data_IF_895966450594
#
_entry.id   IF_895966450594
#
_cell.length_a   1.000
_cell.length_b   1.000
_cell.length_c   1.000
_cell.angle_alpha   90.00
_cell.angle_beta   90.00
_cell.angle_gamma   90.00
#
_symmetry.space_group_name_H-M   'P 1'
#
loop_
_entity.id
_entity.type
_entity.pdbx_description
1 polymer ?
#
# COMPACT_ATOMS: atom_id res chain seq x y z
N UNK A 1 -32.70 2.69 10.30
CA UNK A 1 -32.85 2.86 11.70
C UNK A 1 -33.99 4.23 11.14
N UNK A 2 -35.04 4.45 11.26
CA UNK A 2 -35.75 5.89 11.28
C UNK A 2 -35.32 6.83 11.94
N UNK A 3 -35.73 7.95 11.26
CA UNK A 3 -34.79 9.45 11.71
C UNK A 3 -35.33 9.78 13.32
N UNK A 4 -36.73 9.39 13.76
CA UNK A 4 -36.91 9.56 15.01
C UNK A 4 -36.00 8.83 15.69
N UNK A 5 -36.05 7.43 15.66
CA UNK A 5 -34.61 6.69 16.15
C UNK A 5 -33.56 7.11 16.67
N UNK A 6 -32.88 7.50 15.35
CA UNK A 6 -31.48 8.10 14.94
C UNK A 6 -31.69 9.52 16.19
N UNK A 7 -33.02 10.05 16.15
CA UNK A 7 -32.64 11.39 16.75
C UNK A 7 -32.38 11.01 18.65
N UNK A 8 -33.39 10.13 18.51
CA UNK A 8 -33.89 10.05 20.00
C UNK A 8 -32.06 8.89 20.31
N UNK A 9 -31.50 7.67 19.20
CA UNK A 9 -30.21 7.54 20.08
C UNK A 9 -28.97 8.25 20.05
N UNK A 10 -28.63 9.62 18.78
CA UNK A 10 -27.88 10.40 18.78
C UNK A 10 -27.73 11.70 19.63
N UNK A 11 -27.53 11.78 20.66
CA UNK A 11 -27.90 13.36 21.29
C UNK A 11 -27.50 14.87 20.60
N UNK A 12 -25.93 14.44 20.00
CA UNK A 12 -24.89 15.12 18.90
C UNK A 12 -25.85 15.18 17.63
N UNK A 13 -27.00 14.60 17.19
CA UNK A 13 -27.72 15.00 15.98
C UNK A 13 -27.63 16.03 15.45
N UNK A 14 -27.91 16.95 16.34
CA UNK A 14 -28.14 18.30 16.07
C UNK A 14 -27.15 19.42 15.45
N UNK A 15 -25.88 19.04 16.32
CA UNK A 15 -24.41 19.43 16.13
C UNK A 15 -24.10 19.65 14.49
N UNK A 16 -24.33 17.90 14.03
CA UNK A 16 -24.23 17.76 12.84
C UNK A 16 -25.02 18.14 11.81
N UNK A 17 -25.96 18.64 11.75
CA UNK A 17 -26.95 19.42 11.01
C UNK A 17 -26.38 20.61 10.18
N UNK A 18 -25.50 21.33 11.05
CA UNK A 18 -24.47 22.71 10.76
C UNK A 18 -23.69 22.24 9.23
N UNK A 19 -23.33 20.79 9.56
CA UNK A 19 -22.43 20.77 8.37
C UNK A 19 -23.10 19.88 7.20
N UNK A 20 -23.65 18.94 7.55
CA UNK A 20 -24.15 18.05 6.63
C UNK A 20 -25.85 17.88 6.69
N UNK A 21 -26.23 18.57 7.01
CA UNK A 21 -27.83 19.37 6.80
C UNK A 21 -28.99 18.01 8.00
N UNK A 22 -30.12 18.23 7.55
CA UNK A 22 -31.25 17.39 8.37
C UNK A 22 -31.27 16.17 7.86
N UNK A 23 -31.15 15.01 8.74
CA UNK A 23 -31.67 13.38 8.49
C UNK A 23 -32.93 13.32 7.63
N UNK A 24 -32.58 12.62 6.73
CA UNK A 24 -31.92 11.63 6.48
C UNK A 24 -30.38 11.99 5.85
N UNK A 25 -30.39 13.09 5.47
CA UNK A 25 -29.70 13.61 4.51
C UNK A 25 -29.76 13.14 2.86
N UNK A 26 -28.62 13.92 2.49
CA UNK A 26 -27.96 13.51 1.19
C UNK A 26 -26.81 13.17 0.95
N UNK A 27 -26.53 11.81 0.30
CA UNK A 27 -24.95 11.85 0.28
C UNK A 27 -24.61 12.67 -0.52
N UNK A 28 -23.82 13.56 -0.33
CA UNK A 28 -22.54 14.15 -0.78
C UNK A 28 -21.33 13.42 -1.20
N UNK A 29 -21.52 13.40 -2.65
CA UNK A 29 -20.24 12.38 -3.61
C UNK A 29 -19.14 13.72 -3.92
N UNK A 30 -19.07 14.34 -3.09
CA UNK A 30 -18.14 16.12 -3.68
C UNK A 30 -16.68 15.56 -2.79
N UNK A 31 -16.87 14.40 -2.36
CA UNK A 31 -15.17 14.42 -1.86
C UNK A 31 -14.77 15.50 -0.68
N UNK A 32 -15.08 16.78 -0.66
CA UNK A 32 -14.55 17.33 0.43
C UNK A 32 -15.81 17.18 2.09
N UNK A 33 -16.74 16.49 1.49
CA UNK A 33 -17.71 16.73 3.22
C UNK A 33 -17.91 14.68 2.96
N UNK A 34 -17.39 14.21 4.00
CA UNK A 34 -17.39 12.31 3.92
C UNK A 34 -18.26 11.40 4.48
N UNK A 35 -19.25 12.83 5.51
CA UNK A 35 -20.28 11.83 6.36
C UNK A 35 -21.61 12.03 5.70
N UNK A 36 -22.53 10.82 4.98
CA UNK A 36 -23.38 10.45 5.25
C UNK A 36 -24.35 10.57 6.36
N UNK A 37 -25.06 11.16 6.96
CA UNK A 37 -25.88 10.71 8.38
C UNK A 37 -26.18 8.71 8.59
N UNK A 38 -26.21 8.46 7.30
CA UNK A 38 -26.33 6.86 7.79
C UNK A 38 -24.74 6.05 8.06
N UNK A 39 -23.96 6.97 7.89
CA UNK A 39 -22.59 6.07 8.64
C UNK A 39 -22.35 6.55 9.77
N UNK A 40 -22.95 7.80 10.18
CA UNK A 40 -23.14 8.32 12.05
C UNK A 40 -24.15 7.47 12.46
N UNK A 41 -25.12 7.39 11.89
CA UNK A 41 -26.39 5.69 12.35
C UNK A 41 -25.74 4.61 12.54
N UNK A 42 -24.78 3.99 11.48
CA UNK A 42 -24.08 3.10 11.70
C UNK A 42 -23.72 2.77 13.42
N UNK A 43 -22.57 3.72 13.77
CA UNK A 43 -21.89 4.02 14.67
C UNK A 43 -22.69 4.24 15.89
N UNK A 44 -23.60 4.97 16.06
CA UNK A 44 -24.41 5.19 17.08
C UNK A 44 -25.36 3.82 17.38
N UNK A 45 -26.02 2.91 16.38
CA UNK A 45 -26.70 1.53 16.63
C UNK A 45 -25.47 0.99 17.21
N UNK A 46 -24.07 0.65 17.01
CA UNK A 46 -23.32 0.11 17.41
C UNK A 46 -23.01 -0.14 18.74
N UNK A 47 -23.03 1.38 19.04
CA UNK A 47 -22.74 2.03 20.60
C UNK A 47 -23.96 1.13 21.86
N UNK A 48 -25.30 1.46 20.88
CA UNK A 48 -26.33 0.61 21.78
C UNK A 48 -26.41 -0.48 21.77
N UNK A 49 -26.47 -1.52 20.83
CA UNK A 49 -26.75 -2.78 20.46
C UNK A 49 -25.85 -3.92 20.44
N UNK A 50 -24.13 -3.61 19.90
CA UNK A 50 -23.07 -4.51 20.11
C UNK A 50 -21.97 -4.36 20.79
N UNK A 51 -21.62 -5.19 21.72
CA UNK A 51 -20.67 -4.66 23.04
C UNK A 51 -19.30 -5.21 22.77
N UNK A 52 -18.87 -5.53 21.45
CA UNK A 52 -17.75 -5.86 20.98
C UNK A 52 -17.74 -5.14 19.81
N UNK A 53 -16.69 -4.47 19.24
CA UNK A 53 -16.92 -3.55 17.63
C UNK A 53 -15.88 -3.95 16.93
N UNK A 54 -15.39 -4.63 15.61
CA UNK A 54 -14.21 -5.04 14.91
C UNK A 54 -14.47 -3.47 13.67
N UNK A 55 -13.79 -2.23 14.02
CA UNK A 55 -13.76 -0.91 13.32
C UNK A 55 -12.68 -1.00 12.74
N UNK A 56 -12.48 -1.95 11.38
CA UNK A 56 -11.29 -1.72 10.22
C UNK A 56 -11.43 -0.39 9.35
N UNK A 57 -11.97 0.78 10.19
CA UNK A 57 -12.14 1.64 9.25
C UNK A 57 -11.45 3.08 9.93
N UNK A 58 -9.84 3.40 9.19
CA UNK A 58 -8.97 4.49 9.52
C UNK A 58 -9.34 5.54 9.41
N UNK A 59 -10.94 5.61 9.28
CA UNK A 59 -11.51 7.23 9.00
C UNK A 59 -11.48 7.77 10.04
N UNK A 60 -12.18 6.98 11.43
CA UNK A 60 -12.32 7.88 12.76
C UNK A 60 -11.45 8.07 12.99
N UNK A 61 -10.33 7.93 13.12
CA UNK A 61 -9.21 8.50 13.62
C UNK A 61 -8.31 10.41 13.05
N UNK A 62 -8.98 10.28 11.90
CA UNK A 62 -8.49 11.19 10.92
C UNK A 62 -10.09 12.15 10.63
N UNK A 63 -10.57 12.18 11.45
CA UNK A 63 -12.32 12.84 11.61
C UNK A 63 -11.98 14.60 12.23
N UNK A 64 -12.55 15.40 11.71
CA UNK A 64 -12.45 16.87 12.24
C UNK A 64 -12.58 16.93 14.10
N UNK A 65 -10.96 17.56 14.54
CA UNK A 65 -11.36 17.39 16.19
C UNK A 65 -9.62 18.00 16.45
N UNK A 66 -9.79 18.02 17.64
CA UNK A 66 -8.04 17.79 17.83
C UNK A 66 -7.39 16.91 18.07
N UNK A 67 -5.65 17.08 18.09
CA UNK A 67 -4.70 16.51 18.07
C UNK A 67 -4.61 15.33 18.19
N UNK A 68 -4.76 15.81 19.33
CA UNK A 68 -4.68 14.83 20.88
C UNK A 68 -5.73 15.42 22.04
N UNK A 69 -5.94 14.69 23.15
CA UNK A 69 -6.82 14.94 23.73
C UNK A 69 -8.02 15.92 23.53
N UNK A 70 -9.07 14.37 22.96
CA UNK A 70 -10.29 14.85 22.67
C UNK A 70 -11.60 15.38 23.39
N UNK A 71 -11.91 16.21 22.99
CA UNK A 71 -13.28 16.73 23.51
C UNK A 71 -14.78 16.59 23.62
N UNK A 72 -15.49 16.53 23.95
CA UNK A 72 -16.68 16.56 23.94
C UNK A 72 -17.51 16.81 22.30
N UNK A 73 -16.85 17.92 21.60
CA UNK A 73 -16.88 18.36 20.37
C UNK A 73 -16.34 17.46 19.36
N UNK A 74 -15.24 17.09 19.32
CA UNK A 74 -14.56 16.22 18.91
C UNK A 74 -15.38 14.42 18.04
N UNK A 75 -15.37 14.55 16.85
CA UNK A 75 -15.98 13.66 16.13
C UNK A 75 -15.36 12.36 16.75
N UNK A 76 -13.91 12.47 16.73
CA UNK A 76 -13.29 10.58 17.51
C UNK A 76 -13.89 10.33 18.78
N UNK A 77 -14.54 11.34 19.83
CA UNK A 77 -15.10 11.09 20.78
C UNK A 77 -16.12 10.87 21.16
N UNK A 78 -17.07 11.72 20.21
CA UNK A 78 -18.61 11.65 20.25
C UNK A 78 -19.01 10.80 19.76
N UNK A 79 -18.43 9.78 18.59
CA UNK A 79 -18.71 8.95 17.99
C UNK A 79 -18.27 7.45 18.45
N UNK A 80 -17.07 7.37 19.35
CA UNK A 80 -16.73 5.63 19.69
C UNK A 80 -17.32 6.12 21.16
N UNK A 81 -17.19 7.07 21.75
CA UNK A 81 -17.70 7.04 23.23
C UNK A 81 -17.08 5.92 24.10
N UNK A 82 -17.59 5.46 24.87
CA UNK A 82 -16.84 4.15 25.91
C UNK A 82 -16.62 2.89 25.27
N UNK A 83 -16.85 2.63 24.19
CA UNK A 83 -16.95 1.46 23.65
C UNK A 83 -15.55 0.93 23.63
N UNK A 84 -14.86 -0.05 23.57
CA UNK A 84 -13.59 -0.34 24.11
C UNK A 84 -13.22 -0.48 22.27
N UNK A 85 -12.36 -0.08 22.10
CA UNK A 85 -11.83 0.35 20.75
C UNK A 85 -10.44 -0.50 20.31
N UNK A 86 -10.27 -1.49 19.53
CA UNK A 86 -9.67 -2.25 19.46
C UNK A 86 -9.50 -2.63 17.55
N UNK A 87 -8.12 -2.56 17.44
CA UNK A 87 -7.37 -2.36 15.91
C UNK A 87 -6.58 -3.46 15.77
N UNK A 88 -6.72 -4.42 14.75
CA UNK A 88 -4.96 -4.61 13.84
C UNK A 88 -4.25 -3.90 13.29
N UNK A 89 -3.16 -3.38 13.91
CA UNK A 89 -2.22 -2.57 12.46
C UNK A 89 -1.22 -3.10 12.29
N UNK A 90 -0.63 -3.17 11.07
CA UNK A 90 0.31 -3.36 10.72
C UNK A 90 2.08 -3.11 11.39
N UNK A 91 2.70 -3.97 11.54
CA UNK A 91 3.67 -3.23 12.31
C UNK A 91 4.48 -2.81 11.61
N UNK A 92 4.43 -2.80 10.18
CA UNK A 92 5.32 -1.07 9.89
C UNK A 92 4.49 0.24 10.17
N UNK A 93 3.67 -0.01 9.84
CA UNK A 93 3.05 1.28 10.22
C UNK A 93 2.43 2.25 11.91
N UNK A 94 3.54 2.39 12.18
CA UNK A 94 3.35 2.65 13.85
C UNK A 94 3.02 4.28 14.05
N UNK A 95 3.33 5.26 12.73
CA UNK A 95 2.45 6.49 12.45
C UNK A 95 1.07 6.46 12.74
N UNK A 96 0.26 6.00 11.93
CA UNK A 96 -1.21 6.02 11.71
C UNK A 96 -1.17 5.12 13.16
N UNK A 97 -0.96 4.23 13.32
CA UNK A 97 -1.51 3.68 15.08
C UNK A 97 -1.47 4.57 15.89
N UNK A 98 -0.23 5.21 16.24
CA UNK A 98 -0.05 6.61 16.92
C UNK A 98 -1.20 7.33 16.78
N UNK A 99 -1.77 7.80 15.82
CA UNK A 99 -2.93 8.48 15.80
C UNK A 99 -4.24 7.83 16.29
N UNK A 100 -4.30 6.83 15.96
CA UNK A 100 -5.80 5.95 16.50
C UNK A 100 -5.69 5.69 18.08
N UNK A 101 -4.17 5.70 19.09
CA UNK A 101 -4.29 5.31 20.17
C UNK A 101 -4.59 6.93 20.73
N UNK A 102 -4.01 7.83 19.74
CA UNK A 102 -3.92 9.56 20.46
C UNK A 102 -6.07 10.23 20.79
N UNK A 103 -6.55 9.80 19.64
CA UNK A 103 -7.79 10.27 19.00
C UNK A 103 -8.60 9.59 18.86
N UNK A 104 -8.43 8.14 18.62
CA UNK A 104 -10.05 7.00 18.56
C UNK A 104 -10.32 6.38 19.95
N UNK A 105 -8.88 6.66 20.84
CA UNK A 105 -8.18 5.53 22.42
C UNK A 105 -8.77 4.26 22.32
N UNK A 106 -8.11 3.80 20.89
CA UNK A 106 -7.40 2.39 20.02
C UNK A 106 -6.48 1.62 20.73
N UNK A 107 -6.66 0.73 21.22
CA UNK A 107 -5.72 -0.72 21.43
C UNK A 107 -5.10 -1.26 20.34
N UNK A 108 -3.68 -0.92 20.07
CA UNK A 108 -3.29 -1.62 18.89
C UNK A 108 -2.95 -2.83 18.84
N UNK A 109 -3.09 -3.61 17.69
CA UNK A 109 -2.54 -5.03 18.35
C UNK A 109 -1.90 -4.77 16.47
N UNK A 110 -0.23 -5.35 16.60
CA UNK A 110 0.25 -5.72 15.69
C UNK A 110 0.17 -6.93 15.32
N UNK A 111 0.03 -7.11 13.51
CA UNK A 111 0.23 -8.18 12.84
C UNK A 111 1.55 -7.70 11.69
N UNK A 112 1.78 -8.99 11.48
CA UNK A 112 2.78 -9.00 10.16
C UNK A 112 2.18 -8.93 9.03
N UNK A 113 3.32 -7.45 7.85
CA UNK A 113 2.76 -7.92 6.92
C UNK A 113 2.68 -9.04 6.16
N UNK A 114 2.67 -9.53 5.19
CA UNK A 114 2.64 -10.77 4.89
C UNK A 114 3.97 -10.71 3.89
N UNK A 115 4.86 -12.19 4.31
CA UNK A 115 6.33 -12.40 4.04
C UNK A 115 6.68 -12.12 2.04
N UNK A 116 7.57 -11.45 2.90
CA UNK A 116 8.16 -10.45 1.15
C UNK A 116 8.99 -11.59 0.61
N UNK A 117 8.71 -11.68 -0.50
CA UNK A 117 9.97 -12.46 -1.62
C UNK A 117 10.39 -11.87 -2.72
N UNK A 118 11.54 -11.92 -3.15
CA UNK A 118 12.17 -11.58 -4.52
C UNK A 118 10.96 -10.86 -5.54
N UNK A 119 11.09 -9.78 -6.33
CA UNK A 119 10.07 -9.96 -7.49
C UNK A 119 10.08 -10.30 -8.56
N UNK A 120 11.35 -10.78 -8.98
CA UNK A 120 11.70 -12.02 -9.76
C UNK A 120 11.44 -11.38 -11.26
N UNK A 121 11.42 -12.34 -11.94
CA UNK A 121 11.56 -11.72 -13.53
C UNK A 121 10.93 -12.19 -14.15
N UNK A 122 10.33 -11.80 -15.34
CA UNK A 122 8.72 -12.50 -15.94
C UNK A 122 9.12 -11.96 -17.42
N UNK A 123 8.25 -12.91 -17.98
CA UNK A 123 7.97 -12.62 -19.43
C UNK A 123 9.29 -11.93 -20.65
N UNK A 124 9.43 -10.66 -20.87
CA UNK A 124 10.01 -9.97 -21.35
C UNK A 124 11.11 -10.21 -20.75
N UNK A 125 11.39 -9.46 -19.26
CA UNK A 125 12.67 -9.60 -18.49
C UNK A 125 13.23 -10.56 -18.29
N UNK A 126 12.71 -11.87 -18.15
CA UNK A 126 13.28 -13.17 -17.92
C UNK A 126 14.07 -13.15 -19.24
N UNK A 127 13.17 -13.09 -20.75
CA UNK A 127 14.43 -13.33 -21.93
C UNK A 127 15.50 -12.29 -21.88
N UNK A 128 15.58 -11.12 -21.75
CA UNK A 128 16.50 -10.16 -21.44
C UNK A 128 17.57 -10.69 -20.35
N UNK A 129 17.10 -10.77 -19.32
CA UNK A 129 18.33 -11.71 -18.39
C UNK A 129 18.93 -13.10 -18.94
N UNK A 130 18.07 -13.57 -19.89
CA UNK A 130 19.12 -14.98 -20.98
C UNK A 130 20.01 -14.47 -21.59
N UNK A 131 19.50 -13.37 -22.52
CA UNK A 131 20.47 -12.56 -23.23
C UNK A 131 21.30 -12.08 -22.92
N UNK A 132 21.20 -11.53 -21.61
CA UNK A 132 22.69 -10.89 -21.08
C UNK A 132 23.36 -11.71 -20.22
N UNK A 133 23.15 -13.09 -20.17
CA UNK A 133 23.82 -14.05 -19.24
C UNK A 133 24.60 -14.80 -20.56
N UNK A 134 24.06 -14.86 -22.05
CA UNK A 134 25.05 -15.28 -22.79
C UNK A 134 25.53 -14.51 -23.63
N UNK A 135 25.78 -13.17 -23.17
CA UNK A 135 26.78 -12.11 -23.85
C UNK A 135 28.04 -12.28 -23.36
N UNK A 136 28.07 -13.25 -21.99
CA UNK A 136 29.70 -13.19 -21.78
C UNK A 136 30.41 -13.98 -22.59
N UNK A 137 29.35 -15.22 -23.11
CA UNK A 137 30.60 -16.74 -23.96
C UNK A 137 30.18 -16.00 -24.95
N UNK A 138 29.78 -14.97 -25.56
CA UNK A 138 29.48 -14.39 -26.84
C UNK A 138 30.47 -12.88 -27.24
N UNK A 139 30.75 -12.64 -26.12
CA UNK A 139 31.43 -10.75 -26.45
C UNK A 139 32.54 -11.05 -27.41
N UNK A 140 33.23 -12.56 -27.31
CA UNK A 140 34.38 -12.48 -27.91
C UNK A 140 34.42 -13.23 -28.70
N UNK A 141 33.00 -13.20 -29.46
CA UNK A 141 33.18 -13.95 -30.64
C UNK A 141 32.83 -13.23 -31.84
N UNK A 142 32.54 -13.23 -32.96
CA UNK A 142 32.02 -12.60 -34.11
C UNK A 142 31.11 -11.94 -33.97
N UNK A 143 29.92 -12.79 -33.18
CA UNK A 143 28.71 -12.54 -32.89
C UNK A 143 27.99 -11.67 -31.36
N UNK A 144 29.44 -11.01 -30.81
CA UNK A 144 29.25 -9.66 -29.60
C UNK A 144 28.02 -8.76 -30.40
N UNK A 145 28.49 -8.19 -31.25
CA UNK A 145 27.66 -6.91 -31.73
C UNK A 145 26.02 -7.91 -32.30
N UNK A 146 25.65 -8.69 -32.67
CA UNK A 146 24.64 -9.02 -32.78
C UNK A 146 23.79 -9.29 -31.45
N UNK A 147 24.19 -9.69 -30.70
CA UNK A 147 24.19 -10.11 -29.29
C UNK A 147 23.55 -8.90 -28.84
N UNK A 148 24.54 -7.62 -28.76
CA UNK A 148 24.12 -6.48 -27.85
C UNK A 148 23.05 -5.83 -28.90
N UNK A 149 22.89 -5.90 -29.97
CA UNK A 149 21.47 -4.96 -30.63
C UNK A 149 20.19 -6.05 -30.06
N UNK A 150 20.53 -7.16 -30.27
CA UNK A 150 18.90 -7.81 -29.52
C UNK A 150 18.71 -7.38 -28.03
N UNK A 151 19.90 -7.50 -26.85
CA UNK A 151 19.87 -6.87 -26.08
C UNK A 151 18.75 -5.62 -26.02
N UNK A 152 19.66 -4.66 -27.06
CA UNK A 152 19.06 -3.13 -27.07
C UNK A 152 17.28 -3.12 -27.64
N UNK A 153 17.15 -4.17 -28.01
CA UNK A 153 15.80 -3.99 -28.90
C UNK A 153 14.78 -4.55 -27.89
N UNK A 154 15.18 -5.65 -26.96
CA UNK A 154 14.37 -6.55 -26.06
C UNK A 154 14.33 -5.53 -24.59
N UNK A 155 15.17 -5.07 -24.69
CA UNK A 155 14.95 -3.50 -23.78
C UNK A 155 14.01 -2.65 -23.94
N UNK A 156 14.39 -2.39 -25.00
CA UNK A 156 13.28 -1.07 -25.83
C UNK A 156 11.87 -2.06 -25.42
N UNK A 157 11.61 -3.33 -26.12
CA UNK A 157 10.25 -3.96 -26.27
C UNK A 157 9.95 -3.96 -24.55
N UNK A 158 10.70 -3.90 -23.60
CA UNK A 158 10.47 -3.35 -21.90
C UNK A 158 10.55 -1.82 -21.31
N UNK A 159 10.25 -1.79 -22.20
CA UNK A 159 10.20 0.38 -21.93
C UNK A 159 11.66 0.06 -20.83
N UNK A 160 12.63 -0.38 -20.71
CA UNK A 160 13.70 0.16 -19.54
C UNK A 160 14.92 1.46 -20.84
N UNK A 161 14.48 1.65 -21.67
CA UNK A 161 14.89 2.54 -22.40
C UNK A 161 14.81 4.30 -21.34
N UNK A 162 13.74 4.16 -21.00
CA UNK A 162 13.25 5.33 -19.88
C UNK A 162 14.29 5.34 -18.77
N UNK A 163 14.54 4.08 -18.08
CA UNK A 163 15.97 4.39 -17.41
C UNK A 163 16.99 4.07 -17.49
N UNK A 164 17.51 3.53 -18.43
CA UNK A 164 18.35 3.29 -19.08
C UNK A 164 18.74 4.14 -20.51
N UNK A 165 19.80 4.96 -20.55
CA UNK A 165 19.80 5.69 -22.33
C UNK A 165 20.91 4.71 -22.64
N UNK A 166 19.79 4.55 -23.61
CA UNK A 166 19.94 3.13 -25.17
C UNK A 166 20.59 3.62 -25.94
N UNK A 167 21.54 3.43 -26.89
CA UNK A 167 21.78 4.18 -28.15
C UNK A 167 20.69 3.52 -29.19
N UNK A 168 20.71 4.20 -30.44
CA UNK A 168 19.83 3.58 -31.70
C UNK A 168 20.45 2.61 -32.34
N UNK A 169 19.73 1.26 -32.87
CA UNK A 169 19.56 0.12 -33.37
C UNK A 169 20.70 0.60 -34.14
N UNK A 170 20.68 1.39 -35.12
CA UNK A 170 21.53 1.76 -36.42
C UNK A 170 23.50 1.97 -35.83
N UNK A 171 23.71 2.53 -34.53
CA UNK A 171 24.68 2.89 -34.22
C UNK A 171 25.88 1.36 -34.03
N UNK A 172 26.53 1.77 -34.57
CA UNK A 172 28.30 0.90 -34.78
C UNK A 172 28.62 1.19 -33.11
N UNK A 173 28.32 0.62 -32.32
CA UNK A 173 28.99 0.79 -30.94
C UNK A 173 30.18 -0.11 -30.89
N UNK A 174 31.35 0.29 -30.05
CA UNK A 174 32.67 0.27 -29.97
C UNK A 174 32.40 -1.43 -28.64
N UNK A 175 33.72 -2.02 -28.97
CA UNK A 175 34.03 -3.25 -27.85
C UNK A 175 33.38 -2.74 -26.15
N UNK A 176 34.14 -1.82 -25.84
CA UNK A 176 34.31 -1.36 -24.60
C UNK A 176 32.94 -0.40 -23.98
N UNK A 177 32.25 0.56 -25.33
CA UNK A 177 30.74 0.71 -25.04
C UNK A 177 29.76 -0.51 -25.31
N UNK A 178 29.96 -1.40 -25.59
CA UNK A 178 28.85 -2.75 -25.20
C UNK A 178 29.01 -2.92 -24.03
N UNK A 179 30.11 -3.37 -23.58
CA UNK A 179 30.58 -3.60 -21.67
C UNK A 179 29.33 -2.65 -20.88
N UNK A 180 29.56 -1.81 -21.01
CA UNK A 180 28.80 -0.54 -20.53
C UNK A 180 27.19 -0.40 -20.70
N UNK A 181 26.47 -0.55 -22.04
CA UNK A 181 26.01 -0.46 -22.17
C UNK A 181 25.07 -1.61 -21.47
N UNK A 182 25.63 -3.23 -21.55
CA UNK A 182 24.92 -4.30 -21.24
C UNK A 182 25.25 -4.09 -19.53
N UNK A 183 26.51 -3.44 -19.01
CA UNK A 183 26.17 -3.54 -17.74
C UNK A 183 25.36 -2.16 -17.17
N UNK A 184 24.99 -1.27 -17.74
CA UNK A 184 23.53 -0.59 -17.32
C UNK A 184 22.55 -1.55 -17.37
N UNK A 185 21.71 -2.22 -18.37
CA UNK A 185 20.85 -2.97 -18.72
C UNK A 185 20.99 -3.71 -17.28
N UNK A 186 22.25 -4.72 -17.01
CA UNK A 186 22.50 -5.92 -16.14
C UNK A 186 21.77 -5.10 -14.84
N UNK A 187 22.33 -4.21 -14.63
CA UNK A 187 22.04 -3.13 -13.27
C UNK A 187 20.33 -3.22 -12.97
N UNK A 188 19.87 -2.63 -13.64
CA UNK A 188 18.46 -2.03 -13.56
C UNK A 188 17.33 -3.79 -13.66
N UNK A 189 18.37 -4.66 -14.26
CA UNK A 189 17.10 -5.60 -14.13
C UNK A 189 17.50 -6.96 -12.92
N UNK A 190 18.87 -6.79 -12.20
CA UNK A 190 19.10 -7.30 -10.59
C UNK A 190 18.27 -6.43 -9.67
N UNK A 191 18.17 -5.24 -10.24
CA UNK A 191 17.89 -4.23 -9.21
C UNK A 191 15.74 -4.68 -9.04
N UNK A 192 15.02 -5.02 -10.17
CA UNK A 192 14.00 -5.45 -10.42
C UNK A 192 14.21 -6.51 -9.76
N UNK A 193 14.62 -7.68 -10.07
CA UNK A 193 15.11 -9.00 -9.49
C UNK A 193 15.07 -9.06 -8.12
N UNK A 194 15.93 -8.52 -7.52
CA UNK A 194 16.23 -8.76 -6.32
C UNK A 194 15.11 -7.46 -5.27
N UNK A 195 14.13 -7.12 -5.95
CA UNK A 195 13.51 -5.90 -5.13
C UNK A 195 12.65 -7.12 -4.04
N UNK A 196 12.67 -6.78 -2.82
CA UNK A 196 12.04 -7.41 -1.78
C UNK A 196 10.75 -6.87 -1.46
N UNK A 197 9.70 -7.10 -1.72
CA UNK A 197 7.81 -6.94 -1.79
C UNK A 197 6.89 -7.82 -1.32
N UNK A 198 5.97 -7.77 -0.42
CA UNK A 198 5.14 -8.85 0.25
C UNK A 198 4.25 -9.09 -1.23
N UNK A 199 3.90 -10.51 -1.54
CA UNK A 199 3.02 -10.66 -2.73
C UNK A 199 2.14 -11.62 -1.80
N UNK A 200 1.08 -10.59 -1.46
CA UNK A 200 0.12 -11.66 -1.57
C UNK A 200 -0.74 -10.50 -0.56
N UNK A 201 -1.67 -11.38 1.17
CA UNK A 201 -2.31 -10.84 1.73
C UNK A 201 -2.03 -11.29 3.21
N UNK A 202 -2.10 -10.59 4.44
CA UNK A 202 -1.84 -11.63 5.60
C UNK A 202 -3.19 -12.19 5.87
N UNK A 203 -2.94 -13.48 6.72
CA UNK A 203 -4.26 -13.65 7.59
C UNK A 203 -3.98 -13.52 9.09
N UNK A 204 -4.42 -12.67 10.15
CA UNK A 204 -4.11 -12.65 11.53
C UNK A 204 -4.42 -14.43 11.77
N UNK A 205 -2.94 -14.51 12.42
CA UNK A 205 -2.75 -15.67 13.23
C UNK A 205 -2.26 -16.47 12.65
N UNK A 206 -1.90 -16.66 11.73
CA UNK A 206 -1.44 -17.50 10.51
C UNK A 206 0.68 -16.99 10.07
N UNK A 207 1.45 -17.22 11.10
CA UNK A 207 2.68 -16.73 11.26
C UNK A 207 3.35 -17.50 9.56
N UNK A 208 4.31 -16.59 8.83
CA UNK A 208 5.02 -17.16 7.69
C UNK A 208 5.86 -18.57 8.11
N UNK A 209 5.88 -19.60 7.49
CA UNK A 209 6.60 -20.48 7.51
C UNK A 209 8.29 -19.81 7.61
N UNK A 210 8.83 -20.81 8.17
CA UNK A 210 10.15 -20.65 7.73
C UNK A 210 11.14 -20.92 6.45
N UNK A 211 10.74 -21.47 5.71
CA UNK A 211 11.03 -20.95 4.04
C UNK A 211 10.35 -19.87 3.65
N UNK A 212 9.05 -19.14 4.21
CA UNK A 212 8.90 -18.31 3.44
C UNK A 212 9.63 -16.87 4.32
N UNK A 213 9.92 -17.17 5.31
CA UNK A 213 10.41 -16.03 6.20
C UNK A 213 12.48 -15.87 5.31
N UNK A 214 12.72 -17.05 4.59
CA UNK A 214 14.36 -16.81 4.16
C UNK A 214 14.11 -15.69 3.94
N UNK A 215 13.93 -15.50 2.21
CA UNK A 215 14.29 -13.87 1.43
C UNK A 215 13.64 -12.71 2.74
N UNK A 216 13.11 -13.10 3.74
CA UNK A 216 13.08 -11.69 4.23
C UNK A 216 14.44 -11.27 5.52
N UNK A 217 15.24 -13.00 5.88
CA UNK A 217 16.05 -12.82 6.78
C UNK A 217 17.11 -12.47 6.14
N UNK A 218 17.60 -12.81 4.72
CA UNK A 218 18.40 -12.30 4.25
C UNK A 218 19.01 -10.77 3.94
N UNK A 219 17.80 -9.81 4.20
CA UNK A 219 18.01 -8.78 4.56
C UNK A 219 17.90 -8.27 5.69
N UNK A 220 17.85 -8.83 6.84
CA UNK A 220 18.34 -8.58 8.06
C UNK A 220 19.82 -8.57 8.51
#
# INVERSE_FOLDING_TARGET
MGVREYQSLTPYATALEENWGKPPGNLNSDGENLLPTSWLCSISLLEKIFTLFFMALMSLEFMPGKQVGMSDVCYPDSLIGNIPNIYYYAANNPSEATIAKRRSYANTISYLTPPAENAGLYKGLKQLGELISSYQSLKDTGRGPQIVSSIISTAKQCNLDKDVKLPDEAEAISANERDLVVGKVYSKIMEIESRLLPCGLHVIGEPPSAMEAVATLEEI
#
